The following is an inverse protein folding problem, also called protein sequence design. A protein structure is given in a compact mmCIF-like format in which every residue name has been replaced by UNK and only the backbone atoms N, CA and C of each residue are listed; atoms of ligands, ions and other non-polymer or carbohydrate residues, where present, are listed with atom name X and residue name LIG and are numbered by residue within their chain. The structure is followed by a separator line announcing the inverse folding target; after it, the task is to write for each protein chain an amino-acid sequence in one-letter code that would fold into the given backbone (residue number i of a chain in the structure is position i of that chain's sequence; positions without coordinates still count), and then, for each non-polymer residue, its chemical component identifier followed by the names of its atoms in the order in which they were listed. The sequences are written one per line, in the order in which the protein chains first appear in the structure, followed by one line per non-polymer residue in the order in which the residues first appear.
data_IF_060924959395
#
_entry.id   IF_060924959395
#
_cell.length_a   1.000
_cell.length_b   1.000
_cell.length_c   1.000
_cell.angle_alpha   90.00
_cell.angle_beta   90.00
_cell.angle_gamma   90.00
#
_symmetry.space_group_name_H-M   'P 1'
#
loop_
_entity.id
_entity.type
_entity.pdbx_description
1 polymer ?
#
# COMPACT_ATOMS: atom_id res chain seq x y z
N UNK A 1 -26.99 9.76 -5.32
CA UNK A 1 -25.44 9.26 -5.40
C UNK A 1 -25.31 7.89 -6.43
N UNK A 2 -25.30 7.83 -7.49
CA UNK A 2 -24.83 6.36 -7.77
C UNK A 2 -23.08 6.71 -7.82
N UNK A 3 -22.52 6.03 -7.51
CA UNK A 3 -21.34 5.80 -7.48
C UNK A 3 -20.57 5.10 -8.42
N UNK A 4 -20.11 6.36 -9.22
CA UNK A 4 -19.79 6.07 -10.43
C UNK A 4 -18.78 4.59 -10.52
N UNK A 5 -18.81 3.82 -11.78
CA UNK A 5 -18.49 2.56 -11.87
C UNK A 5 -16.45 2.06 -11.80
N UNK A 6 -16.15 3.61 -11.93
CA UNK A 6 -15.05 3.48 -12.03
C UNK A 6 -14.97 3.79 -10.58
N UNK A 7 -14.85 4.48 -9.84
CA UNK A 7 -14.70 4.15 -8.47
C UNK A 7 -15.02 3.06 -7.80
N UNK A 8 -15.96 2.24 -8.28
CA UNK A 8 -16.44 1.31 -7.52
C UNK A 8 -14.94 0.29 -7.72
N UNK A 9 -14.63 -0.09 -8.84
CA UNK A 9 -13.60 -0.25 -9.52
C UNK A 9 -12.44 -0.06 -8.62
N UNK A 10 -11.97 0.98 -8.79
CA UNK A 10 -10.75 0.92 -8.03
C UNK A 10 -10.87 0.85 -6.20
N UNK A 11 -11.82 1.24 -5.69
CA UNK A 11 -11.92 1.08 -4.49
C UNK A 11 -12.05 -0.86 -4.41
N UNK A 12 -12.79 -1.61 -5.15
CA UNK A 12 -13.01 -2.98 -4.97
C UNK A 12 -11.76 -3.70 -5.58
N UNK A 13 -10.87 -2.97 -6.50
CA UNK A 13 -9.43 -3.72 -6.58
C UNK A 13 -8.58 -3.14 -5.62
N UNK A 14 -8.74 -1.97 -4.87
CA UNK A 14 -7.53 -2.05 -3.58
C UNK A 14 -8.15 -2.73 -2.50
N UNK A 15 -9.42 -2.74 -2.28
CA UNK A 15 -9.77 -3.91 -0.70
C UNK A 15 -9.48 -5.17 -1.52
N UNK A 16 -9.65 -6.03 -2.54
CA UNK A 16 -8.94 -7.39 -2.86
C UNK A 16 -7.39 -7.62 -2.59
N UNK A 17 -6.92 -6.60 -3.16
CA UNK A 17 -5.26 -6.37 -3.25
C UNK A 17 -4.64 -6.72 -1.55
N UNK A 18 -5.22 -5.51 -0.94
CA UNK A 18 -4.97 -5.30 0.64
C UNK A 18 -5.62 -6.95 1.20
N UNK A 19 -6.84 -6.81 1.06
CA UNK A 19 -7.45 -8.31 1.30
C UNK A 19 -6.51 -9.56 0.90
N UNK A 20 -6.36 -9.60 0.19
CA UNK A 20 -5.05 -11.13 -0.62
C UNK A 20 -3.81 -10.94 0.26
N UNK A 21 -3.36 -9.53 0.43
CA UNK A 21 -2.11 -9.73 1.12
C UNK A 21 -2.21 -9.68 2.51
N UNK A 22 -3.05 -9.70 3.41
CA UNK A 22 -3.66 -10.01 4.69
C UNK A 22 -3.92 -11.34 4.75
N UNK A 23 -4.44 -11.88 3.73
CA UNK A 23 -4.89 -13.39 4.09
C UNK A 23 -3.74 -14.39 3.75
N UNK A 24 -3.30 -14.15 2.57
CA UNK A 24 -2.31 -15.09 1.54
C UNK A 24 -0.67 -14.61 2.33
N UNK A 25 -0.23 -13.01 2.23
CA UNK A 25 0.89 -12.87 2.94
C UNK A 25 1.62 -13.46 4.44
N UNK A 26 3.03 -13.70 3.90
CA UNK A 26 3.69 -14.04 5.14
C UNK A 26 3.87 -12.59 6.24
N UNK A 27 4.23 -12.68 7.40
CA UNK A 27 4.07 -11.60 8.74
C UNK A 27 4.38 -10.45 8.22
N UNK A 28 5.44 -10.19 7.22
CA UNK A 28 6.47 -9.32 6.90
C UNK A 28 5.07 -8.54 5.69
N UNK A 29 4.66 -9.54 4.86
CA UNK A 29 3.58 -8.75 3.87
C UNK A 29 2.09 -8.06 4.43
N UNK A 30 1.76 -9.09 5.21
CA UNK A 30 0.77 -9.15 6.21
C UNK A 30 0.93 -7.51 7.08
N UNK A 31 2.02 -7.01 7.83
CA UNK A 31 2.33 -6.19 8.23
C UNK A 31 2.89 -4.94 7.30
N UNK A 32 2.92 -4.75 5.98
CA UNK A 32 2.85 -3.59 5.09
C UNK A 32 1.44 -3.44 4.31
N UNK A 33 0.77 -4.91 4.02
CA UNK A 33 -0.92 -4.57 3.78
C UNK A 33 -1.53 -3.59 5.08
N UNK A 34 -1.25 -3.92 6.40
CA UNK A 34 -2.11 -3.49 7.29
C UNK A 34 -1.47 -1.73 7.58
N UNK A 35 -0.42 -1.69 7.16
CA UNK A 35 0.38 -0.03 6.92
C UNK A 35 -0.48 0.47 6.36
N UNK A 36 -0.54 0.10 4.89
CA UNK A 36 -1.39 0.88 3.63
C UNK A 36 -3.10 1.25 4.17
N UNK A 37 -3.85 -0.05 4.89
CA UNK A 37 -4.90 -0.21 5.75
C UNK A 37 -4.96 1.02 6.86
N UNK A 38 -3.99 0.94 7.46
CA UNK A 38 -4.16 2.12 8.56
C UNK A 38 -4.12 3.19 7.92
N UNK A 39 -3.14 3.84 6.91
CA UNK A 39 -2.99 4.59 6.53
C UNK A 39 -4.08 5.64 5.42
N UNK A 40 -4.95 4.78 4.94
CA UNK A 40 -5.95 4.53 4.27
C UNK A 40 -7.16 5.15 4.92
N UNK A 41 -7.18 4.28 6.39
CA UNK A 41 -8.48 4.33 7.50
C UNK A 41 -8.36 5.59 7.83
N UNK A 42 -6.89 6.11 8.71
CA UNK A 42 -6.74 7.15 8.98
C UNK A 42 -6.84 8.71 7.83
N UNK A 43 -6.41 8.47 7.03
CA UNK A 43 -7.02 9.79 5.75
C UNK A 43 -8.62 9.50 5.86
N UNK A 44 -8.86 8.47 5.69
CA UNK A 44 -10.83 8.80 5.58
C UNK A 44 -11.30 9.13 6.69
N UNK A 45 -10.53 8.94 7.93
CA UNK A 45 -11.27 9.14 9.24
C UNK A 45 -11.10 10.86 8.99
N UNK A 46 -10.42 11.47 8.88
CA UNK A 46 -9.65 12.33 9.00
C UNK A 46 -10.65 13.98 8.20
N UNK A 47 -10.93 13.41 6.81
CA UNK A 47 -12.07 13.63 5.95
C UNK A 47 -13.12 13.49 6.60
N UNK A 48 -14.01 12.36 7.32
CA UNK A 48 -14.55 12.60 7.96
C UNK A 48 -14.80 13.45 8.71
N UNK A 49 -13.93 14.23 9.51
CA UNK A 49 -13.82 14.72 10.88
C UNK A 49 -13.67 16.46 10.29
N UNK A 50 -13.75 16.39 8.78
CA UNK A 50 -13.24 17.81 8.14
C UNK A 50 -11.92 18.14 8.02
N UNK A 51 -10.95 17.48 7.82
CA UNK A 51 -9.92 17.57 7.48
C UNK A 51 -9.75 18.19 5.92
N UNK A 52 -9.16 19.08 5.63
CA UNK A 52 -9.04 19.23 3.85
C UNK A 52 -8.48 18.23 3.28
N UNK A 53 -8.96 18.05 1.90
CA UNK A 53 -8.39 17.32 0.82
C UNK A 53 -6.52 16.66 1.30
N UNK A 54 -5.93 17.50 1.22
CA UNK A 54 -4.77 17.64 1.31
C UNK A 54 -4.27 16.67 2.17
N UNK A 55 -5.16 16.36 2.90
CA UNK A 55 -4.71 14.67 4.51
C UNK A 55 -3.83 13.43 3.46
N UNK A 56 -4.72 13.25 2.45
CA UNK A 56 -4.20 12.50 1.11
C UNK A 56 -2.82 12.50 1.17
N UNK A 57 -2.40 13.59 0.86
CA UNK A 57 -0.63 13.94 0.60
C UNK A 57 0.15 13.41 1.68
N UNK A 58 -0.63 14.21 2.81
CA UNK A 58 0.08 13.79 4.38
C UNK A 58 0.19 12.07 4.63
N UNK A 59 -0.57 11.67 4.15
CA UNK A 59 -0.75 10.30 4.48
C UNK A 59 0.58 9.62 3.60
N UNK A 60 0.70 9.86 2.42
CA UNK A 60 1.86 9.46 1.94
C UNK A 60 2.93 9.24 2.01
N UNK A 61 3.25 10.65 2.50
CA UNK A 61 4.23 11.52 3.27
C UNK A 61 5.18 10.81 4.75
N UNK A 62 4.02 10.20 5.33
CA UNK A 62 3.85 9.24 6.29
C UNK A 62 4.43 7.91 6.06
N UNK A 63 3.41 7.30 4.99
CA UNK A 63 4.07 6.07 4.49
C UNK A 63 5.00 5.58 3.84
N UNK A 64 5.80 6.74 2.94
CA UNK A 64 7.22 6.57 2.42
C UNK A 64 7.98 6.31 3.48
N UNK A 65 8.93 6.55 4.76
CA UNK A 65 9.44 6.74 5.40
C UNK A 65 9.17 5.09 6.36
N UNK A 66 7.92 4.73 6.09
CA UNK A 66 7.65 3.41 6.98
C UNK A 66 7.70 2.13 6.02
N UNK A 67 7.96 2.54 4.75
CA UNK A 67 8.14 1.15 3.64
C UNK A 67 9.27 1.48 3.52
N UNK A 68 10.13 3.17 3.23
CA UNK A 68 11.72 2.77 3.51
C UNK A 68 12.19 1.57 4.28
N UNK A 69 12.05 2.46 5.28
CA UNK A 69 12.37 1.53 6.60
C UNK A 69 12.38 -0.28 7.02
N UNK A 70 10.90 -0.46 6.24
CA UNK A 70 11.04 -1.73 5.98
C UNK A 70 11.81 -2.13 4.93
N UNK A 71 11.86 -1.88 3.88
CA UNK A 71 12.99 -1.75 2.27
C UNK A 71 14.51 -2.10 3.56
N UNK A 72 15.07 -1.62 4.04
CA UNK A 72 16.23 -1.14 4.71
C UNK A 72 16.29 -2.40 5.71
N UNK A 73 15.25 -3.07 6.41
CA UNK A 73 15.71 -3.84 7.05
C UNK A 73 15.19 -5.43 6.44
N UNK A 74 14.39 -5.37 5.63
CA UNK A 74 14.21 -6.79 4.90
C UNK A 74 13.73 -6.48 3.29
N UNK A 75 15.28 -6.69 2.74
CA UNK A 75 15.04 -6.15 1.58
C UNK A 75 14.19 -6.84 0.49
N UNK A 76 12.96 -6.36 -0.50
CA UNK A 76 12.29 -7.11 -1.25
C UNK A 76 12.09 -6.51 -2.06
N UNK A 77 12.38 -7.28 -3.47
CA UNK A 77 12.28 -6.66 -5.06
C UNK A 77 10.91 -6.25 -5.17
N UNK A 78 10.37 -6.68 -4.54
CA UNK A 78 8.40 -6.09 -4.87
C UNK A 78 8.04 -4.65 -3.73
N UNK A 79 9.02 -4.89 -2.70
CA UNK A 79 8.97 -3.71 -1.82
C UNK A 79 9.82 -2.86 -2.68
N UNK A 80 11.07 -2.93 -2.99
CA UNK A 80 11.66 -1.78 -3.80
C UNK A 80 10.60 -1.04 -4.74
N UNK A 81 10.07 -1.85 -5.67
CA UNK A 81 8.88 -1.24 -6.62
C UNK A 81 7.58 -0.02 -5.47
N UNK A 82 7.00 -0.87 -4.58
CA UNK A 82 6.43 0.01 -3.62
C UNK A 82 6.78 0.92 -3.21
N UNK A 83 8.34 1.41 -2.75
CA UNK A 83 8.76 2.29 -2.06
C UNK A 83 9.07 3.09 -3.28
N UNK A 84 8.81 3.05 -4.60
CA UNK A 84 9.28 3.86 -6.12
C UNK A 84 7.96 4.68 -6.32
N UNK A 85 6.87 3.16 -5.94
CA UNK A 85 5.72 4.35 -6.36
C UNK A 85 5.40 4.90 -5.50
N UNK A 86 5.41 4.77 -4.23
CA UNK A 86 5.08 5.89 -3.24
C UNK A 86 6.18 7.08 -2.66
N UNK A 87 7.31 7.11 -3.14
CA UNK A 87 7.68 8.45 -3.87
C UNK A 87 7.42 9.07 -4.64
N UNK A 88 7.27 8.72 -5.95
CA UNK A 88 6.49 8.90 -7.06
C UNK A 88 4.83 9.70 -6.80
N UNK A 89 4.26 9.23 -5.89
CA UNK A 89 3.30 9.69 -5.53
C UNK A 89 3.24 10.86 -4.43
N UNK A 90 4.28 10.88 -3.60
CA UNK A 90 4.50 11.70 -2.71
C UNK A 90 5.19 13.17 -3.70
N UNK A 91 6.05 12.50 -4.25
CA UNK A 91 6.53 13.81 -5.37
C UNK A 91 5.21 14.37 -6.85
N UNK A 92 4.57 14.24 -6.34
CA UNK A 92 2.93 14.07 -7.23
C UNK A 92 2.35 14.87 -6.55
N UNK A 93 2.13 14.83 -5.27
CA UNK A 93 1.46 15.53 -4.52
C UNK A 93 2.06 17.10 -4.40
N UNK A 94 3.60 16.90 -3.97
CA UNK A 94 4.49 18.61 -4.12
C UNK A 94 4.48 18.61 -5.28
N UNK A 95 4.43 18.49 -6.31
CA UNK A 95 4.22 19.11 -8.00
C UNK A 95 3.39 20.11 -7.89
N UNK A 96 1.84 19.15 -7.83
CA UNK A 96 0.66 19.86 -7.51
C UNK A 96 0.29 20.92 -6.74
N UNK A 97 0.98 20.44 -5.43
CA UNK A 97 0.88 21.70 -4.04
C UNK A 97 1.23 23.11 -4.90
N UNK A 98 3.02 23.10 -5.74
CA UNK A 98 3.56 23.82 -5.81
C UNK A 98 3.31 24.57 -7.18
N UNK A 99 2.61 23.85 -8.24
CA UNK A 99 2.30 24.84 -9.59
C UNK A 99 0.74 24.25 -9.88
N UNK A 100 -0.03 25.71 -9.48
CA UNK A 100 -1.25 25.97 -9.23
C UNK A 100 -2.04 25.25 -11.26
N UNK A 101 -0.61 25.40 -12.17
CA UNK A 101 -1.14 24.64 -13.46
C UNK A 101 -1.51 23.56 -13.44
N UNK A 102 -1.21 22.89 -12.74
CA UNK A 102 -1.23 21.30 -12.79
C UNK A 102 -2.98 21.38 -12.81
N UNK A 103 -4.11 20.70 -13.77
CA UNK A 103 -5.46 20.60 -13.30
C UNK A 103 -5.50 19.10 -12.56
N UNK A 104 -6.70 19.51 -11.77
CA UNK A 104 -6.99 18.07 -10.88
C UNK A 104 -7.44 17.05 -11.39
N UNK A 105 -7.60 16.98 -12.71
CA UNK A 105 -7.84 15.89 -13.61
C UNK A 105 -6.48 14.44 -14.19
N UNK A 106 -5.70 15.89 -13.57
CA UNK A 106 -4.29 15.39 -14.17
C UNK A 106 -3.23 14.71 -13.10
N UNK A 107 -3.71 15.28 -12.14
CA UNK A 107 -3.39 15.07 -10.48
C UNK A 107 -3.66 13.44 -10.52
N UNK A 108 -5.25 13.71 -10.18
CA UNK A 108 -5.91 12.53 -9.62
C UNK A 108 -5.66 11.42 -10.83
N UNK A 109 -5.63 11.72 -12.27
CA UNK A 109 -5.44 10.13 -12.91
C UNK A 109 -4.02 9.53 -12.76
N UNK A 110 -2.90 10.58 -12.20
CA UNK A 110 -1.43 10.56 -12.13
C UNK A 110 -1.65 9.52 -10.43
N UNK A 111 -2.05 10.09 -9.64
CA UNK A 111 -2.29 9.42 -8.33
C UNK A 111 -2.80 7.89 -8.39
N UNK A 112 -3.73 7.93 -9.28
CA UNK A 112 -4.83 6.93 -9.07
C UNK A 112 -3.81 5.17 -9.92
N UNK A 113 -2.77 5.65 -11.33
CA UNK A 113 -2.01 5.30 -11.40
C UNK A 113 -1.29 4.29 -10.29
N UNK A 114 -0.12 5.07 -9.80
CA UNK A 114 0.47 5.16 -8.81
C UNK A 114 0.52 4.76 -7.73
N UNK A 115 -0.91 4.57 -7.62
CA UNK A 115 -1.61 3.86 -5.96
C UNK A 115 -1.95 2.38 -7.02
N UNK A 116 -2.57 2.01 -8.02
CA UNK A 116 -2.87 0.99 -8.93
C UNK A 116 -1.08 0.12 -9.00
N UNK A 117 -0.38 0.71 -8.90
CA UNK A 117 0.97 0.23 -9.14
C UNK A 117 1.64 -0.31 -8.01
N UNK A 118 1.33 0.57 -6.60
CA UNK A 118 1.40 0.37 -6.09
C UNK A 118 1.01 -1.35 -4.96
N UNK A 119 -0.37 -1.21 -5.18
CA UNK A 119 -1.42 -2.26 -4.75
C UNK A 119 -0.34 -3.89 -5.69
N UNK A 120 -0.62 -3.35 -6.92
CA UNK A 120 0.25 -4.50 -7.75
C UNK A 120 1.80 -4.78 -7.46
N UNK A 121 2.37 -4.17 -6.59
CA UNK A 121 3.63 -4.41 -6.14
C UNK A 121 3.30 -5.39 -4.78
N UNK A 122 2.23 -4.75 -3.83
CA UNK A 122 1.78 -5.71 -2.78
C UNK A 122 1.97 -6.99 -2.98
N UNK A 123 0.42 -7.27 -3.91
CA UNK A 123 0.20 -8.46 -4.30
C UNK A 123 1.14 -9.27 -5.05
N UNK A 124 2.32 -9.15 -5.98
CA UNK A 124 3.09 -9.33 -6.08
C UNK A 124 3.94 -10.22 -5.15
N UNK A 125 4.40 -9.17 -4.11
CA UNK A 125 4.80 -9.99 -2.21
C UNK A 125 4.28 -10.96 -2.03
N UNK A 126 2.61 -10.45 -1.61
CA UNK A 126 1.95 -11.61 -1.47
C UNK A 126 1.80 -13.04 -1.83
N UNK A 127 2.30 -13.03 -2.99
CA UNK A 127 2.20 -14.26 -4.72
C UNK A 127 3.67 -14.95 -3.72
N UNK A 128 4.79 -14.15 -3.43
CA UNK A 128 5.92 -14.72 -3.90
C UNK A 128 5.73 -15.10 -2.05
N UNK A 129 5.22 -14.82 -1.33
CA UNK A 129 5.55 -14.92 -0.04
C UNK A 129 4.59 -16.51 0.27
N UNK A 130 4.82 -17.50 0.27
CA UNK A 130 4.22 -18.85 0.72
C UNK A 130 4.23 -19.00 2.06
N UNK A 131 3.38 -18.93 2.87
CA UNK A 131 3.63 -19.60 4.74
C UNK A 131 4.08 -21.11 4.26
N UNK A 132 4.70 -21.28 5.20
CA UNK A 132 5.61 -22.27 5.55
C UNK A 132 4.40 -23.27 6.12
N UNK A 133 3.84 -24.09 5.78
CA UNK A 133 2.80 -25.11 5.56
C UNK A 133 2.68 -25.58 7.19
N UNK A 134 1.96 -25.89 8.04
CA UNK A 134 2.22 -26.72 9.43
C UNK A 134 2.97 -27.85 9.46
N UNK A 135 2.80 -28.70 8.66
CA UNK A 135 3.74 -29.94 8.79
C UNK A 135 5.01 -29.41 8.83
N UNK A 136 5.73 -28.22 7.97
CA UNK A 136 7.09 -27.65 8.16
C UNK A 136 7.55 -27.51 9.65
N UNK A 137 6.53 -27.21 10.40
CA UNK A 137 6.50 -26.80 11.51
C UNK A 137 6.76 -27.38 12.76
N UNK A 138 6.57 -28.63 11.80
CA UNK A 138 6.40 -29.90 13.08
C UNK A 138 7.67 -30.69 12.97
N UNK A 139 8.31 -30.58 11.75
CA UNK A 139 9.78 -31.39 11.54
C UNK A 139 10.80 -30.39 12.11
N UNK A 140 10.55 -28.84 12.02
CA UNK A 140 11.29 -28.41 12.78
C UNK A 140 12.00 -28.14 14.06
N UNK A 141 10.05 -28.44 14.98
CA UNK A 141 10.15 -28.79 15.56
C UNK A 141 11.08 -30.07 16.75
N UNK A 142 10.82 -30.95 16.08
CA UNK A 142 11.14 -32.57 16.12
C UNK A 142 13.00 -32.24 16.32
N UNK A 143 12.87 -31.97 14.79
CA UNK A 143 14.92 -31.62 14.75
C UNK A 143 15.40 -30.89 15.76
N UNK A 144 14.81 -30.38 16.74
CA UNK A 144 15.52 -29.39 17.78
C UNK A 144 15.17 -29.74 19.08
N UNK A 145 14.89 -30.81 19.48
CA UNK A 145 14.65 -31.73 20.67
C UNK A 145 15.38 -32.90 20.30
N UNK A 146 15.92 -33.67 19.24
CA UNK A 146 17.06 -34.40 18.58
C UNK A 146 18.22 -33.98 19.29
#
# INVERSE_FOLDING_TARGET
MSADLSELVLWGGWLAAIGFALLRGDGFVRAIGGLYLAATAAAVAALAFGAPPAVWGFADIVLLPLLARALLRQPRRWLIWACAFELVTVATHVAWALDPRIEDHAYSAAIDLWWALQLAALALGAFGSRRPGPARAGFAAEARVA
#
